data_IF_568844825760
#
_entry.id   IF_568844825760
#
_cell.length_a   1.000
_cell.length_b   1.000
_cell.length_c   1.000
_cell.angle_alpha   90.00
_cell.angle_beta   90.00
_cell.angle_gamma   90.00
#
_symmetry.space_group_name_H-M   'P 1'
#
loop_
_entity.id
_entity.type
_entity.pdbx_description
1 polymer ?
#
# COMPACT_ATOMS: atom_id res chain seq x y z
N UNK A 1 23.50 1.45 -12.67
CA UNK A 1 23.31 0.82 -11.37
C UNK A 1 22.44 -0.13 -11.78
N UNK A 2 22.51 -1.76 -11.29
CA UNK A 2 22.21 -2.65 -11.35
C UNK A 2 20.94 -2.76 -10.28
N UNK A 3 19.53 -2.71 -11.11
CA UNK A 3 18.86 -2.54 -9.71
C UNK A 3 17.41 -4.06 -10.06
N UNK A 4 17.22 -4.12 -8.50
CA UNK A 4 16.15 -5.69 -8.22
C UNK A 4 14.88 -4.61 -7.42
N UNK A 5 14.10 -4.96 -7.96
CA UNK A 5 12.40 -4.76 -7.16
C UNK A 5 11.99 -5.81 -6.80
N UNK A 6 11.39 -6.31 -5.80
CA UNK A 6 11.10 -6.91 -4.92
C UNK A 6 9.29 -7.10 -4.75
N UNK A 7 8.80 -8.46 -5.71
CA UNK A 7 7.70 -8.06 -5.36
C UNK A 7 6.80 -8.61 -7.35
N UNK A 8 5.49 -8.33 -7.08
CA UNK A 8 4.57 -8.59 -9.01
C UNK A 8 3.36 -7.74 -8.83
N UNK A 9 3.35 -6.96 -8.04
CA UNK A 9 1.80 -6.19 -7.55
C UNK A 9 2.05 -5.36 -8.70
N UNK A 10 0.20 -4.19 -8.61
CA UNK A 10 0.47 -2.91 -9.52
C UNK A 10 1.48 -1.89 -9.36
N UNK A 11 1.52 -1.85 -7.91
CA UNK A 11 2.61 -0.93 -7.29
C UNK A 11 3.76 -1.21 -7.77
N UNK A 12 4.50 -2.91 -7.98
CA UNK A 12 5.87 -3.28 -8.28
C UNK A 12 6.07 -2.71 -9.80
N UNK A 13 4.58 -2.96 -10.67
CA UNK A 13 4.92 -2.24 -11.84
C UNK A 13 5.11 -0.76 -12.19
N UNK A 14 4.62 -0.09 -11.37
CA UNK A 14 4.27 1.51 -10.75
C UNK A 14 5.77 1.95 -11.00
N UNK A 15 6.61 0.90 -9.20
CA UNK A 15 7.82 1.47 -9.63
C UNK A 15 8.81 1.23 -10.60
N UNK A 16 8.62 -0.05 -11.42
CA UNK A 16 9.66 -0.42 -12.39
C UNK A 16 10.07 0.97 -13.58
N UNK A 17 8.30 1.18 -14.01
CA UNK A 17 8.19 1.89 -14.52
C UNK A 17 8.80 3.05 -14.43
N UNK A 18 8.83 4.09 -12.92
CA UNK A 18 9.77 5.04 -12.31
C UNK A 18 10.93 4.86 -12.82
N UNK A 19 11.62 4.16 -12.26
CA UNK A 19 12.69 3.60 -11.68
C UNK A 19 13.69 3.19 -13.36
N UNK A 20 12.51 3.05 -14.77
CA UNK A 20 13.26 3.05 -15.54
C UNK A 20 13.92 3.95 -16.45
N UNK A 21 13.43 4.73 -15.96
CA UNK A 21 13.35 6.20 -16.41
C UNK A 21 14.74 7.00 -15.82
N UNK A 22 15.31 6.33 -14.72
CA UNK A 22 16.30 6.90 -14.08
C UNK A 22 17.01 7.11 -15.46
N UNK A 23 18.48 8.00 -15.25
CA UNK A 23 19.33 7.93 -15.46
C UNK A 23 20.60 7.23 -15.20
N UNK A 24 20.40 6.83 -13.45
CA UNK A 24 21.32 6.13 -12.56
C UNK A 24 21.04 4.24 -13.17
N UNK A 25 20.06 4.25 -13.68
CA UNK A 25 19.34 2.96 -13.75
C UNK A 25 19.83 2.26 -14.96
N UNK A 26 21.31 1.05 -14.88
CA UNK A 26 21.26 0.58 -16.12
C UNK A 26 20.56 -0.63 -17.12
N UNK A 27 20.35 -1.18 -15.73
CA UNK A 27 19.78 -2.87 -16.15
C UNK A 27 18.56 -2.89 -14.57
N UNK A 28 17.34 -3.37 -15.06
CA UNK A 28 16.28 -3.28 -14.35
C UNK A 28 15.69 -4.99 -14.02
N UNK A 29 15.79 -4.77 -12.82
CA UNK A 29 15.40 -6.65 -12.61
C UNK A 29 14.11 -6.60 -11.79
N UNK A 30 12.84 -7.15 -12.13
CA UNK A 30 12.18 -7.43 -11.04
C UNK A 30 11.43 -8.69 -10.48
N UNK A 31 11.84 -9.67 -9.50
CA UNK A 31 11.67 -10.73 -8.90
C UNK A 31 9.86 -10.84 -7.81
N UNK A 32 9.24 -11.39 -8.33
CA UNK A 32 9.14 -12.26 -9.56
C UNK A 32 8.36 -11.20 -10.76
N UNK A 33 8.30 -10.04 -10.50
CA UNK A 33 7.20 -9.43 -11.68
C UNK A 33 5.77 -9.93 -12.10
N UNK A 34 5.35 -9.37 -13.15
CA UNK A 34 4.18 -9.59 -13.71
C UNK A 34 4.49 -9.74 -15.54
N UNK A 35 3.25 -9.74 -15.89
CA UNK A 35 2.84 -9.64 -17.37
C UNK A 35 3.26 -7.93 -17.95
N UNK A 36 3.28 -7.13 -17.14
CA UNK A 36 3.56 -5.83 -17.64
C UNK A 36 5.00 -5.18 -17.16
N UNK A 37 5.03 -5.48 -16.08
CA UNK A 37 6.75 -5.60 -15.73
C UNK A 37 7.68 -6.00 -16.48
N UNK A 38 7.32 -7.52 -17.46
CA UNK A 38 8.38 -7.69 -18.20
C UNK A 38 8.55 -6.58 -19.29
N UNK A 39 7.78 -5.45 -20.13
CA UNK A 39 8.04 -4.31 -20.60
C UNK A 39 8.82 -3.41 -20.58
N UNK A 40 9.38 -3.38 -18.87
CA UNK A 40 10.27 -2.20 -18.32
C UNK A 40 11.23 -2.83 -17.83
N UNK A 41 11.43 -3.92 -17.40
CA UNK A 41 12.16 -4.80 -16.81
C UNK A 41 12.57 -6.07 -17.08
N UNK A 42 13.49 -6.94 -16.62
CA UNK A 42 13.48 -8.33 -16.56
C UNK A 42 12.92 -8.91 -15.48
N UNK A 43 12.20 -10.19 -15.92
CA UNK A 43 11.60 -10.62 -14.91
C UNK A 43 12.44 -11.77 -14.33
N UNK A 44 12.40 -12.16 -13.27
CA UNK A 44 12.71 -13.00 -12.62
C UNK A 44 12.06 -14.11 -11.84
N UNK A 45 12.51 -15.57 -12.11
CA UNK A 45 11.87 -16.69 -11.67
C UNK A 45 12.31 -17.06 -9.85
N UNK A 46 11.73 -15.79 -9.21
CA UNK A 46 12.04 -15.77 -7.60
C UNK A 46 11.01 -15.21 -6.81
N UNK A 47 10.54 -16.07 -6.07
CA UNK A 47 9.17 -15.13 -5.09
C UNK A 47 9.73 -14.62 -4.11
N UNK A 48 8.96 -13.44 -4.13
CA UNK A 48 9.32 -12.11 -3.33
C UNK A 48 9.41 -12.55 -1.78
N UNK A 49 9.23 -13.84 -0.84
CA UNK A 49 9.43 -14.41 -0.15
C UNK A 49 10.31 -15.37 0.02
N UNK A 50 11.03 -15.74 -1.10
CA UNK A 50 12.58 -16.59 -1.29
C UNK A 50 13.48 -15.79 -1.12
N UNK A 51 14.47 -15.58 0.44
CA UNK A 51 14.90 -14.58 0.53
C UNK A 51 16.17 -15.38 0.16
N UNK A 52 16.02 -17.00 0.04
CA UNK A 52 17.59 -17.50 0.21
C UNK A 52 18.18 -17.37 -1.99
N UNK A 53 16.85 -17.29 -2.58
CA UNK A 53 17.13 -17.42 -4.04
C UNK A 53 17.02 -16.08 -4.31
N UNK A 54 16.65 -14.97 -3.29
CA UNK A 54 16.48 -13.39 -3.97
C UNK A 54 18.15 -13.25 -3.36
N UNK A 55 18.73 -13.66 -2.30
CA UNK A 55 20.07 -13.48 -2.33
C UNK A 55 21.29 -14.62 -3.16
N UNK A 56 20.90 -15.45 -3.75
CA UNK A 56 21.58 -15.83 -4.86
C UNK A 56 21.46 -15.33 -5.82
N UNK A 57 20.40 -14.34 -6.22
CA UNK A 57 20.37 -13.72 -7.31
C UNK A 57 21.16 -12.60 -7.44
N UNK A 58 20.97 -11.74 -6.44
CA UNK A 58 21.48 -10.56 -5.83
C UNK A 58 23.67 -10.73 -6.16
N UNK A 59 23.77 -12.07 -5.33
CA UNK A 59 25.04 -11.63 -5.52
C UNK A 59 25.36 -12.27 -6.95
N UNK A 60 24.56 -13.41 -8.00
CA UNK A 60 25.32 -13.44 -9.08
C UNK A 60 25.10 -12.43 -9.97
N UNK A 61 24.38 -12.15 -9.82
CA UNK A 61 23.82 -10.37 -11.16
C UNK A 61 24.68 -9.64 -10.18
N UNK A 62 25.37 -9.32 -9.47
CA UNK A 62 26.19 -8.51 -8.95
C UNK A 62 25.33 -7.08 -8.55
N UNK A 63 23.74 -7.13 -8.20
CA UNK A 63 22.63 -6.19 -7.62
C UNK A 63 23.73 -4.90 -6.92
N UNK A 64 23.55 -3.65 -7.27
CA UNK A 64 23.42 -2.72 -6.85
C UNK A 64 23.06 -2.04 -5.85
N UNK A 65 21.14 -1.99 -6.24
CA UNK A 65 20.68 -1.67 -5.19
C UNK A 65 19.02 -2.69 -5.51
N UNK A 66 18.40 -2.78 -4.29
CA UNK A 66 17.28 -3.32 -3.94
C UNK A 66 16.10 -2.58 -3.40
N UNK A 67 15.33 -2.88 -4.12
CA UNK A 67 14.04 -1.54 -3.59
C UNK A 67 12.84 -3.19 -3.34
N UNK A 68 12.09 -3.06 -2.06
CA UNK A 68 11.25 -3.76 -1.66
C UNK A 68 10.00 -3.29 -1.49
N UNK A 69 9.03 -3.97 -2.39
CA UNK A 69 7.76 -3.50 -2.68
C UNK A 69 6.75 -4.06 -1.64
N UNK A 70 6.38 -5.00 -1.52
CA UNK A 70 5.67 -5.58 -0.64
C UNK A 70 6.24 -5.82 0.67
N UNK A 71 5.43 -5.78 1.91
CA UNK A 71 5.21 -6.21 3.33
C UNK A 71 6.47 -7.55 3.75
N UNK A 72 5.67 -8.77 3.15
CA UNK A 72 6.33 -9.98 3.58
C UNK A 72 7.91 -10.00 4.01
N UNK A 73 8.62 -9.61 2.51
CA UNK A 73 10.23 -9.30 2.45
C UNK A 73 10.78 -8.91 3.93
N UNK A 74 9.89 -7.39 3.96
CA UNK A 74 10.34 -7.05 5.25
C UNK A 74 10.54 -7.27 6.76
N UNK A 75 9.00 -7.75 6.39
CA UNK A 75 9.20 -8.58 8.22
C UNK A 75 9.96 -9.84 8.21
N UNK A 76 10.22 -10.20 6.84
CA UNK A 76 11.24 -11.91 7.17
C UNK A 76 12.42 -11.27 6.92
N UNK A 77 12.89 -10.12 6.87
CA UNK A 77 14.23 -9.59 7.73
C UNK A 77 15.13 -9.57 5.90
N UNK A 78 14.58 -9.41 4.52
CA UNK A 78 15.50 -9.37 3.63
C UNK A 78 16.19 -8.12 3.94
N UNK A 79 16.27 -7.02 4.06
CA UNK A 79 17.14 -5.76 4.31
C UNK A 79 17.88 -6.09 5.42
N UNK A 80 18.28 -6.64 6.33
CA UNK A 80 19.12 -6.93 7.06
C UNK A 80 20.35 -8.23 6.89
N UNK A 81 19.60 -9.16 6.03
CA UNK A 81 20.65 -10.07 5.01
C UNK A 81 21.03 -9.53 3.86
N UNK A 82 20.58 -8.06 3.12
CA UNK A 82 21.06 -7.77 2.55
C UNK A 82 22.21 -6.52 2.86
N UNK A 83 22.02 -6.01 4.00
CA UNK A 83 22.90 -5.14 4.94
C UNK A 83 23.80 -5.78 5.00
N UNK A 84 23.83 -6.81 5.68
CA UNK A 84 24.65 -7.90 6.44
C UNK A 84 25.98 -8.24 5.01
N UNK A 85 25.05 -8.70 3.51
CA UNK A 85 25.71 -8.66 2.65
C UNK A 85 26.83 -7.50 2.20
N UNK A 86 26.49 -6.23 3.30
CA UNK A 86 27.10 -5.06 1.89
C UNK A 86 26.68 -4.77 0.64
N UNK A 87 24.95 -5.05 0.62
CA UNK A 87 24.13 -4.61 -0.76
C UNK A 87 23.45 -3.28 -0.38
N UNK A 88 23.28 -2.00 -0.93
CA UNK A 88 22.72 -1.14 -0.87
C UNK A 88 21.22 -1.88 -0.94
N UNK A 89 19.90 -0.96 -0.02
CA UNK A 89 18.65 -1.11 -0.23
C UNK A 89 17.73 -0.25 0.15
N UNK A 90 16.72 -0.21 -0.27
CA UNK A 90 15.65 0.75 0.41
C UNK A 90 14.67 0.29 0.79
N UNK A 91 13.78 -0.08 2.04
CA UNK A 91 12.90 -0.62 3.12
C UNK A 91 13.49 -0.83 4.49
N UNK A 92 12.56 -0.88 5.21
CA UNK A 92 13.21 -1.02 6.84
C UNK A 92 13.67 -2.47 7.21
N UNK A 93 14.11 -2.54 8.18
CA UNK A 93 14.81 -3.61 8.96
C UNK A 93 13.57 -4.42 8.98
N UNK A 94 13.35 -5.73 9.80
CA UNK A 94 12.84 -6.58 10.28
C UNK A 94 12.36 -6.01 11.73
N UNK A 95 12.79 -5.48 12.63
CA UNK A 95 12.53 -4.63 13.59
C UNK A 95 12.07 -3.40 13.40
N UNK A 96 12.04 -2.85 12.55
CA UNK A 96 11.65 -1.69 12.11
C UNK A 96 9.95 -1.55 10.96
N UNK A 97 10.23 -2.85 10.56
CA UNK A 97 8.86 -3.32 9.90
C UNK A 97 7.66 -3.68 10.88
N UNK A 98 8.09 -4.18 12.03
CA UNK A 98 6.94 -4.18 13.22
C UNK A 98 6.10 -3.23 12.73
N UNK A 99 6.27 -1.71 12.78
CA UNK A 99 5.43 -0.80 12.22
C UNK A 99 4.21 -1.55 11.78
N UNK A 100 4.22 -2.18 10.37
CA UNK A 100 2.99 -2.98 9.63
C UNK A 100 3.07 -4.20 10.28
N UNK A 101 3.82 -5.05 11.19
CA UNK A 101 3.92 -6.72 10.78
C UNK A 101 2.88 -6.83 12.36
N UNK A 102 3.07 -6.05 13.49
CA UNK A 102 2.67 -5.61 14.94
C UNK A 102 1.40 -4.58 15.19
N UNK A 103 0.52 -4.44 15.28
CA UNK A 103 -0.64 -3.49 15.40
C UNK A 103 -0.29 -3.45 16.86
N UNK A 104 -0.09 -4.46 17.90
CA UNK A 104 0.34 -3.73 19.45
C UNK A 104 1.32 -3.33 19.09
N UNK A 105 2.60 -3.33 18.60
CA UNK A 105 3.85 -2.71 18.38
C UNK A 105 3.69 -1.22 18.00
N UNK A 106 2.51 -1.14 17.06
CA UNK A 106 2.42 0.26 16.72
C UNK A 106 1.60 1.09 17.61
N UNK A 107 0.45 0.20 18.09
CA UNK A 107 -0.14 1.33 18.94
C UNK A 107 0.29 1.24 20.95
N UNK A 108 1.65 0.57 20.98
CA UNK A 108 1.91 0.44 22.26
C UNK A 108 3.72 2.01 22.16
N UNK A 109 3.61 2.25 20.22
CA UNK A 109 4.57 3.09 20.46
C UNK A 109 3.64 4.54 20.54
N UNK A 110 2.69 4.55 19.55
CA UNK A 110 1.65 5.56 19.82
C UNK A 110 1.98 6.22 21.41
N UNK A 111 1.17 4.55 21.95
CA UNK A 111 0.60 5.59 23.56
C UNK A 111 2.08 6.35 24.06
N UNK A 112 3.94 5.23 23.93
CA UNK A 112 4.74 5.93 24.38
C UNK A 112 5.03 7.32 24.07
N UNK A 113 4.74 7.53 22.93
CA UNK A 113 5.07 8.31 22.28
C UNK A 113 4.22 10.02 22.02
N UNK A 114 3.41 9.85 22.18
CA UNK A 114 1.74 10.80 21.80
C UNK A 114 1.48 10.88 20.37
N UNK A 115 1.77 10.06 19.56
CA UNK A 115 1.25 9.57 18.14
C UNK A 115 -0.34 9.72 18.88
N UNK A 116 -1.49 10.58 17.57
CA UNK A 116 -2.57 10.50 17.89
C UNK A 116 -3.29 9.41 17.39
N UNK A 117 -3.58 8.66 17.77
CA UNK A 117 -4.57 7.17 17.71
C UNK A 117 -6.00 6.96 18.38
N UNK A 118 -6.47 6.01 17.83
CA UNK A 118 -8.06 5.51 18.63
C UNK A 118 -7.57 4.85 19.52
N UNK A 119 -8.41 5.13 21.05
CA UNK A 119 -8.33 4.31 22.21
C UNK A 119 -8.55 2.83 21.56
N UNK A 120 -7.37 2.01 22.65
CA UNK A 120 -7.25 0.33 22.15
C UNK A 120 -7.39 -0.23 23.27
N UNK A 121 -7.29 -1.96 23.27
CA UNK A 121 -7.02 -2.43 23.98
C UNK A 121 -6.71 -4.29 23.48
N UNK A 122 -5.68 -4.74 23.68
CA UNK A 122 -5.19 -5.75 23.30
C UNK A 122 -5.36 -7.11 23.87
N UNK A 123 -6.46 -8.40 23.64
CA UNK A 123 -6.43 -9.27 24.32
C UNK A 123 -5.92 -10.47 23.47
N UNK A 124 -5.66 -11.59 24.23
CA UNK A 124 -5.33 -13.19 23.70
C UNK A 124 -6.25 -14.17 24.40
N UNK A 125 -7.39 -13.50 24.79
CA UNK A 125 -8.64 -14.24 25.90
C UNK A 125 -10.17 -13.47 25.33
N UNK A 126 -10.60 -14.66 24.69
CA UNK A 126 -12.16 -14.98 24.43
C UNK A 126 -13.43 -13.92 25.36
N UNK A 127 -12.96 -14.58 26.28
CA UNK A 127 -13.90 -13.70 27.68
C UNK A 127 -13.92 -12.37 27.69
N UNK A 128 -12.55 -12.23 28.31
CA UNK A 128 -12.04 -10.86 28.38
C UNK A 128 -11.88 -9.66 27.32
N UNK A 129 -11.62 -10.09 26.20
CA UNK A 129 -12.68 -9.73 24.80
C UNK A 129 -13.86 -9.11 24.53
N UNK A 130 -14.69 -10.16 25.02
CA UNK A 130 -15.76 -10.02 25.12
C UNK A 130 -16.72 -9.09 25.85
N UNK A 131 -16.06 -9.15 27.04
CA UNK A 131 -16.22 -8.16 28.64
C UNK A 131 -15.94 -6.85 28.12
N UNK A 132 -14.92 -7.04 27.69
CA UNK A 132 -14.82 -5.41 27.27
C UNK A 132 -15.88 -5.00 25.76
N UNK A 133 -15.90 -5.62 25.07
CA UNK A 133 -16.55 -5.20 23.48
C UNK A 133 -18.15 -4.73 24.28
N UNK A 134 -18.41 -5.93 25.35
CA UNK A 134 -19.57 -5.60 26.08
C UNK A 134 -19.99 -4.45 27.09
N UNK A 135 -18.78 -4.08 27.52
CA UNK A 135 -18.25 -2.89 28.02
C UNK A 135 -18.28 -1.61 27.43
N UNK A 136 -17.73 -1.46 26.40
CA UNK A 136 -17.84 -0.39 25.06
C UNK A 136 -18.84 -0.33 24.24
N UNK A 137 -19.77 -0.92 24.00
CA UNK A 137 -20.92 -1.14 22.69
C UNK A 137 -19.98 -0.92 21.46
N UNK A 138 -21.21 -0.82 20.68
CA UNK A 138 -20.31 -0.12 19.42
C UNK A 138 -21.35 0.65 18.83
N UNK A 139 -20.59 1.18 17.74
CA UNK A 139 -19.75 0.65 17.03
C UNK A 139 -18.03 0.14 17.12
N UNK A 140 -17.50 -0.82 17.12
CA UNK A 140 -16.12 -1.19 17.55
C UNK A 140 -15.50 -1.50 16.21
N UNK A 141 -14.04 -1.71 16.89
CA UNK A 141 -12.91 -2.44 15.50
C UNK A 141 -12.46 -3.38 15.85
N UNK A 142 -12.77 -4.68 15.54
CA UNK A 142 -11.41 -5.63 15.90
C UNK A 142 -10.40 -6.17 14.82
N UNK A 143 -9.44 -6.10 15.50
CA UNK A 143 -8.30 -6.91 14.20
C UNK A 143 -7.08 -7.60 14.92
N UNK A 144 -6.78 -8.30 14.11
CA UNK A 144 -5.65 -9.41 14.47
C UNK A 144 -4.32 -9.10 14.45
N UNK A 145 -3.63 -9.18 15.14
CA UNK A 145 -2.48 -8.65 15.33
C UNK A 145 -1.41 -8.36 14.52
N UNK A 146 -1.09 -9.65 13.82
CA UNK A 146 -0.46 -9.75 12.50
C UNK A 146 -0.86 -9.09 11.44
N UNK A 147 -0.03 -9.45 10.22
CA UNK A 147 -0.10 -9.90 8.69
C UNK A 147 -1.27 -10.34 8.96
N UNK A 148 -2.84 -9.70 8.37
CA UNK A 148 -3.20 -10.63 7.75
C UNK A 148 -3.93 -10.31 6.03
N UNK A 149 -3.50 -9.33 4.96
CA UNK A 149 -3.51 -9.03 4.16
C UNK A 149 -4.83 -8.07 4.16
N UNK A 150 -5.48 -7.04 5.12
CA UNK A 150 -6.55 -6.60 5.16
C UNK A 150 -7.40 -7.51 5.33
N UNK A 151 -7.99 -8.18 5.50
CA UNK A 151 -8.34 -9.50 5.92
C UNK A 151 -8.91 -9.20 7.42
N UNK A 152 -8.05 -9.00 8.21
CA UNK A 152 -8.20 -9.23 10.05
C UNK A 152 -8.51 -8.51 10.80
N UNK A 153 -9.49 -7.13 9.73
CA UNK A 153 -10.25 -6.05 10.45
C UNK A 153 -11.33 -6.22 10.17
N UNK A 154 -12.30 -6.62 11.47
CA UNK A 154 -13.68 -6.21 10.93
C UNK A 154 -14.22 -4.77 11.73
N UNK A 155 -14.81 -4.08 11.25
CA UNK A 155 -15.74 -2.90 11.65
C UNK A 155 -17.00 -3.30 12.01
N UNK A 156 -16.78 -3.62 13.40
CA UNK A 156 -18.62 -4.44 13.84
C UNK A 156 -19.46 -3.02 14.24
N UNK A 157 -20.80 -2.69 13.72
CA UNK A 157 -21.57 -2.37 13.83
C UNK A 157 -22.75 -2.58 15.12
N UNK A 158 -22.59 -4.30 15.69
CA UNK A 158 -22.87 -4.65 16.67
C UNK A 158 -22.25 -5.76 17.31
N UNK A 159 -22.37 -5.60 18.73
CA UNK A 159 -21.63 -6.60 19.59
C UNK A 159 -21.74 -7.95 19.01
N UNK A 160 -22.87 -8.30 18.74
CA UNK A 160 -22.68 -9.56 17.97
C UNK A 160 -21.78 -9.95 16.58
N UNK A 161 -21.85 -8.77 16.22
CA UNK A 161 -20.56 -8.87 14.79
C UNK A 161 -19.16 -9.47 15.73
N UNK A 162 -18.62 -7.75 16.40
CA UNK A 162 -17.56 -7.98 17.25
C UNK A 162 -17.26 -9.68 18.30
N UNK A 163 -18.53 -9.74 18.27
CA UNK A 163 -17.91 -11.49 19.25
C UNK A 163 -17.70 -12.06 18.32
N UNK A 164 -18.19 -12.26 16.87
CA UNK A 164 -18.07 -13.04 16.06
C UNK A 164 -16.61 -12.74 15.68
N UNK A 165 -16.05 -11.76 15.56
CA UNK A 165 -15.14 -11.44 14.92
C UNK A 165 -13.60 -11.79 15.52
N UNK A 166 -14.29 -11.45 17.22
CA UNK A 166 -12.85 -12.63 17.98
C UNK A 166 -13.01 -13.80 17.87
N UNK A 167 -14.44 -14.69 17.86
CA UNK A 167 -14.36 -16.10 17.71
C UNK A 167 -13.52 -16.53 16.50
N UNK A 168 -13.52 -15.56 15.58
CA UNK A 168 -12.91 -16.25 14.32
C UNK A 168 -11.08 -15.97 14.29
N UNK A 169 -11.08 -14.66 14.77
CA UNK A 169 -9.41 -14.21 15.34
C UNK A 169 -9.16 -15.47 16.59
N UNK A 170 -9.98 -15.41 17.36
CA UNK A 170 -8.81 -16.51 18.66
C UNK A 170 -9.62 -17.74 18.99
N UNK A 171 -10.19 -18.28 18.09
CA UNK A 171 -10.57 -19.58 18.14
C UNK A 171 -10.82 -20.08 16.77
N UNK A 172 -11.40 -19.76 15.68
CA UNK A 172 -11.04 -20.69 14.23
C UNK A 172 -9.79 -20.79 13.95
N UNK A 173 -8.58 -19.86 13.99
CA UNK A 173 -7.96 -20.27 13.35
C UNK A 173 -7.59 -19.38 11.99
N UNK A 174 -8.67 -18.69 11.35
CA UNK A 174 -8.28 -18.34 10.36
C UNK A 174 -7.32 -16.95 9.71
N UNK A 175 -6.81 -16.19 10.73
CA UNK A 175 -5.84 -15.98 10.17
C UNK A 175 -4.24 -16.75 10.96
N UNK A 176 -4.18 -17.76 11.60
CA UNK A 176 -2.81 -18.78 12.04
C UNK A 176 -2.19 -17.53 12.96
N UNK A 177 -0.98 -17.43 13.13
CA UNK A 177 -0.19 -16.71 14.04
C UNK A 177 -0.53 -15.39 14.26
N UNK A 178 -0.88 -14.65 13.45
CA UNK A 178 -1.48 -13.61 13.12
C UNK A 178 -2.52 -13.27 14.28
N UNK A 179 -3.42 -13.98 14.72
CA UNK A 179 -4.83 -14.36 15.04
C UNK A 179 -4.23 -14.75 16.27
N UNK A 180 -3.43 -14.86 16.95
CA UNK A 180 -2.59 -15.70 18.27
C UNK A 180 -3.01 -13.91 19.40
N UNK A 181 -3.35 -13.59 19.06
CA UNK A 181 -3.69 -12.20 19.57
C UNK A 181 -4.83 -11.27 18.76
N UNK A 182 -5.57 -9.93 19.73
CA UNK A 182 -6.37 -9.47 19.03
C UNK A 182 -6.40 -8.08 19.47
N UNK A 183 -6.51 -6.51 18.95
CA UNK A 183 -6.43 -5.39 19.16
C UNK A 183 -8.02 -5.01 19.30
N UNK A 184 -8.37 -4.83 20.13
CA UNK A 184 -10.11 -3.84 20.28
C UNK A 184 -9.75 -2.41 20.19
N UNK A 185 -10.97 -1.65 19.16
CA UNK A 185 -9.85 -0.05 19.09
C UNK A 185 -11.40 0.42 19.20
N UNK A 186 -11.44 1.82 19.24
CA UNK A 186 -12.83 2.73 18.87
C UNK A 186 -12.91 2.85 17.70
N UNK A 187 -14.30 2.39 17.20
CA UNK A 187 -14.81 3.04 16.09
C UNK A 187 -14.32 4.84 15.68
N UNK A 188 -13.62 5.04 14.85
CA UNK A 188 -13.18 6.62 14.64
C UNK A 188 -14.25 7.01 13.17
N UNK A 189 -14.96 7.67 13.54
CA UNK A 189 -15.62 8.53 12.37
C UNK A 189 -15.25 9.76 11.63
N UNK A 190 -14.84 9.85 10.45
CA UNK A 190 -14.44 10.46 9.38
C UNK A 190 -14.34 10.33 7.74
N UNK A 191 -12.96 10.80 7.88
CA UNK A 191 -13.06 10.79 6.05
C UNK A 191 -11.84 9.92 6.05
N UNK A 192 -11.31 8.72 5.50
CA UNK A 192 -9.83 8.25 5.55
C UNK A 192 -9.13 9.00 4.41
N UNK A 193 -7.75 9.07 4.82
CA UNK A 193 -5.96 9.93 4.47
C UNK A 193 -4.97 8.83 4.03
N UNK A 194 -4.73 8.63 3.15
CA UNK A 194 -3.52 8.27 3.47
C UNK A 194 -2.03 9.01 3.29
N UNK A 195 -1.30 9.15 3.59
CA UNK A 195 0.03 10.03 4.02
C UNK A 195 0.98 9.15 3.93
N UNK A 196 2.15 10.15 2.81
CA UNK A 196 3.10 8.90 2.88
C UNK A 196 4.64 9.79 2.81
N UNK A 197 5.76 9.37 3.51
CA UNK A 197 7.25 9.68 3.31
C UNK A 197 8.50 8.84 3.02
N UNK A 198 9.05 9.48 2.23
CA UNK A 198 10.40 8.56 2.13
C UNK A 198 11.29 8.69 3.74
N UNK A 199 11.51 7.94 4.06
CA UNK A 199 12.68 8.16 5.33
C UNK A 199 13.93 7.57 5.79
N UNK A 200 15.44 7.83 6.49
CA UNK A 200 16.15 7.61 5.74
C UNK A 200 16.42 7.38 7.51
N UNK A 201 15.70 7.42 8.53
CA UNK A 201 15.84 6.79 9.75
C UNK A 201 16.16 8.06 10.51
N UNK A 202 16.40 8.99 10.55
CA UNK A 202 16.28 10.35 10.91
C UNK A 202 15.19 11.53 10.20
N UNK A 203 15.63 12.10 8.77
CA UNK A 203 14.74 12.72 8.33
C UNK A 203 13.49 11.97 7.63
N UNK A 204 12.30 12.49 7.16
CA UNK A 204 11.11 12.38 6.78
C UNK A 204 11.18 13.36 5.33
N UNK A 205 10.99 12.83 4.06
CA UNK A 205 10.54 13.70 3.21
C UNK A 205 9.21 13.35 2.53
N UNK A 206 8.17 14.37 2.92
CA UNK A 206 6.68 14.32 2.63
C UNK A 206 6.15 13.77 1.21
N UNK A 207 5.15 12.94 0.91
CA UNK A 207 5.21 12.62 -0.57
C UNK A 207 3.40 13.13 -0.61
N UNK A 208 2.67 13.38 -2.17
CA UNK A 208 1.44 13.77 -1.81
C UNK A 208 0.97 13.01 -1.37
N UNK A 209 -0.38 13.53 -0.76
CA UNK A 209 -1.23 12.26 0.02
C UNK A 209 -2.34 11.75 -1.01
N UNK A 210 -2.87 10.53 -0.96
CA UNK A 210 -3.59 9.58 -1.79
C UNK A 210 -5.02 9.05 -0.88
N UNK A 211 -6.08 9.69 -1.23
CA UNK A 211 -7.54 8.50 -0.88
C UNK A 211 -7.81 7.25 -1.81
N UNK A 212 -7.99 5.92 -1.33
CA UNK A 212 -8.31 4.60 -2.08
C UNK A 212 -9.75 4.32 -1.23
N UNK A 213 -10.36 3.30 -2.16
CA UNK A 213 -11.82 2.86 -1.80
C UNK A 213 -11.39 1.34 -1.68
N UNK A 214 -11.40 1.19 -0.16
CA UNK A 214 -11.31 -0.29 0.25
C UNK A 214 -12.41 -0.86 0.15
N UNK A 215 -13.54 -1.13 0.18
CA UNK A 215 -14.64 -2.02 0.20
C UNK A 215 -14.37 -2.22 -1.49
N UNK A 216 -15.38 -3.50 -1.61
CA UNK A 216 -15.20 -4.09 -2.67
C UNK A 216 -16.50 -3.44 -3.85
N UNK A 217 -17.37 -2.93 -3.62
CA UNK A 217 -18.43 -2.27 -4.47
C UNK A 217 -18.65 -0.64 -4.05
N UNK A 218 -19.33 -0.66 -5.67
CA UNK A 218 -20.25 1.03 -5.56
C UNK A 218 -20.59 1.35 -3.64
N UNK A 219 -20.73 2.82 -3.30
CA UNK A 219 -21.26 2.71 -2.28
C UNK A 219 -20.66 2.96 -0.93
N UNK A 220 -19.45 2.03 -1.33
CA UNK A 220 -18.34 1.73 -0.58
C UNK A 220 -18.72 0.37 0.81
N UNK A 221 -19.37 -0.16 -0.41
CA UNK A 221 -20.55 -1.89 0.26
C UNK A 221 -19.00 -3.38 -0.30
N UNK A 222 -19.69 -4.24 0.49
CA UNK A 222 -19.17 -5.11 0.30
C UNK A 222 -18.10 -5.24 1.83
N UNK A 223 -17.01 -6.13 1.72
CA UNK A 223 -16.00 -6.45 2.69
C UNK A 223 -14.88 -5.10 1.65
N UNK A 224 -14.28 -5.15 2.94
CA UNK A 224 -12.80 -4.69 2.48
C UNK A 224 -11.78 -5.44 1.69
N UNK A 225 -11.00 -4.80 1.16
CA UNK A 225 -10.10 -5.23 -0.09
C UNK A 225 -8.18 -4.52 0.50
N UNK A 226 -7.66 -5.19 -0.58
CA UNK A 226 -6.25 -4.07 -0.70
C UNK A 226 -6.30 -2.63 -1.39
N UNK A 227 -7.60 -2.65 -2.03
CA UNK A 227 -8.00 -0.91 -2.50
C UNK A 227 -8.60 -1.34 -3.92
N UNK A 228 -9.55 -0.62 -4.13
CA UNK A 228 -10.37 -0.46 -5.80
C UNK A 228 -10.09 0.26 -6.40
N UNK A 229 -9.05 1.13 -5.95
CA UNK A 229 -8.63 2.38 -6.94
C UNK A 229 -8.62 3.56 -5.70
N UNK A 230 -7.74 4.45 -6.54
CA UNK A 230 -7.12 5.27 -5.70
C UNK A 230 -7.34 6.52 -5.91
N UNK A 231 -6.94 8.51 -5.55
CA UNK A 231 -6.49 9.21 -6.12
C UNK A 231 -5.66 10.27 -5.37
N UNK A 232 -5.13 11.16 -6.04
CA UNK A 232 -3.87 12.02 -5.44
C UNK A 232 -3.71 13.16 -6.39
N UNK A 233 -3.93 14.62 -5.61
CA UNK A 233 -3.96 14.75 -3.80
C UNK A 233 -5.29 14.48 -3.64
N UNK A 234 -5.45 14.26 -2.02
CA UNK A 234 -6.33 14.21 -1.86
C UNK A 234 -7.18 15.38 -1.25
N UNK A 235 -8.26 15.99 -1.88
CA UNK A 235 -8.64 17.36 -1.53
C UNK A 235 -9.41 17.53 0.06
N UNK A 236 -9.19 16.29 0.81
CA UNK A 236 -9.39 16.88 2.36
C UNK A 236 -8.16 17.09 2.43
N UNK A 237 -6.96 16.90 2.51
CA UNK A 237 -5.40 17.45 3.22
C UNK A 237 -5.05 18.98 2.75
N UNK A 238 -5.58 19.73 3.99
CA UNK A 238 -5.57 21.03 3.63
C UNK A 238 -3.99 21.45 4.43
N UNK A 239 -3.27 22.71 4.08
CA UNK A 239 -1.99 23.08 4.44
C UNK A 239 -1.81 23.17 5.84
N UNK A 240 -3.02 23.31 6.95
CA UNK A 240 -2.84 23.05 8.03
C UNK A 240 -2.77 21.81 8.33
N UNK A 241 -3.77 20.82 8.21
CA UNK A 241 -3.65 19.66 7.94
C UNK A 241 -2.40 18.80 7.65
N UNK A 242 -1.83 19.15 7.02
CA UNK A 242 -0.45 18.60 6.36
C UNK A 242 0.40 18.88 7.45
N UNK A 243 0.81 19.98 8.01
CA UNK A 243 1.61 20.29 9.03
C UNK A 243 1.47 19.77 10.09
N UNK A 244 0.04 19.40 10.71
CA UNK A 244 -0.25 18.92 11.82
C UNK A 244 0.02 16.89 11.51
N UNK A 245 -0.11 16.86 10.23
CA UNK A 245 0.17 15.18 10.34
C UNK A 245 1.85 15.02 10.40
N UNK A 246 2.68 16.10 9.63
CA UNK A 246 3.75 16.05 9.08
C UNK A 246 4.37 15.89 11.07
N UNK A 247 3.95 17.00 11.75
CA UNK A 247 4.48 16.80 13.16
C UNK A 247 4.00 16.22 14.14
N UNK A 248 3.05 15.82 14.58
CA UNK A 248 2.47 14.69 15.10
C UNK A 248 2.32 13.83 14.95
N UNK A 249 2.44 13.14 13.51
CA UNK A 249 2.58 11.44 13.03
C UNK A 249 3.57 11.31 12.78
N UNK A 250 4.16 11.88 11.54
CA UNK A 250 5.32 11.48 10.33
C UNK A 250 6.31 11.20 11.29
N UNK A 251 6.97 12.96 11.74
CA UNK A 251 8.39 12.99 12.36
C UNK A 251 8.60 12.25 13.63
N UNK A 252 7.28 12.63 14.20
CA UNK A 252 7.11 11.69 15.91
C UNK A 252 7.22 10.11 15.50
N UNK A 253 6.89 9.53 14.94
CA UNK A 253 7.07 8.11 14.50
C UNK A 253 8.61 7.77 14.48
N UNK A 254 9.17 8.65 13.46
CA UNK A 254 10.78 8.34 12.90
C UNK A 254 11.72 8.65 14.23
N UNK A 255 11.09 9.96 14.86
CA UNK A 255 11.71 10.04 16.16
C UNK A 255 11.89 8.83 16.70
N UNK A 256 10.54 8.35 17.17
CA UNK A 256 10.28 7.42 18.24
C UNK A 256 11.14 6.37 18.00
N UNK A 257 11.12 5.49 16.66
CA UNK A 257 11.86 4.80 16.45
C UNK A 257 13.34 4.38 16.03
N UNK A 258 13.74 5.41 15.69
CA UNK A 258 15.05 5.94 16.18
C UNK A 258 15.72 6.09 17.94
N UNK A 259 14.54 6.52 18.36
CA UNK A 259 15.05 6.46 20.08
C UNK A 259 14.79 4.65 20.82
N UNK A 260 14.13 3.79 20.21
CA UNK A 260 13.56 2.84 20.22
C UNK A 260 15.06 1.96 19.91
N UNK A 261 15.94 2.35 19.36
CA UNK A 261 16.79 2.00 18.48
C UNK A 261 16.70 0.87 17.11
N UNK A 262 15.79 1.20 16.99
CA UNK A 262 14.95 0.82 15.24
C UNK A 262 15.24 1.66 14.34
N UNK A 263 15.77 2.44 14.06
CA UNK A 263 15.65 4.01 13.02
C UNK A 263 15.09 3.28 11.80
N UNK A 264 13.90 3.98 11.11
CA UNK A 264 13.26 3.53 9.84
C UNK A 264 13.71 4.45 8.72
N UNK A 265 14.13 3.42 8.00
CA UNK A 265 14.37 3.81 6.09
C UNK A 265 13.49 2.94 5.61
N UNK A 266 12.52 3.95 4.59
CA UNK A 266 11.96 3.29 3.74
C UNK A 266 10.84 4.09 3.72
N UNK A 267 9.66 3.86 2.79
CA UNK A 267 8.36 4.41 2.75
C UNK A 267 7.21 3.68 3.75
N UNK A 268 7.02 5.49 4.84
CA UNK A 268 6.19 5.27 5.99
C UNK A 268 5.24 6.01 6.17
N UNK A 269 4.19 4.61 5.29
CA UNK A 269 2.36 5.28 4.92
C UNK A 269 1.39 5.13 5.89
N UNK A 270 0.76 6.70 6.75
CA UNK A 270 0.28 6.54 7.17
C UNK A 270 -1.51 6.62 7.14
N UNK A 271 -2.14 5.08 7.08
CA UNK A 271 -3.39 5.39 6.93
C UNK A 271 -4.44 6.26 8.43
N UNK A 272 -4.89 7.43 8.35
CA UNK A 272 -5.75 8.15 8.71
C UNK A 272 -6.86 8.11 9.19
N UNK A 273 -7.73 8.34 9.71
CA UNK A 273 -8.79 9.08 10.09
C UNK A 273 -8.78 10.97 10.07
N UNK A 274 -9.53 10.84 9.34
CA UNK A 274 -9.74 12.87 9.69
C UNK A 274 -11.08 13.04 10.55
N UNK A 275 -10.67 13.09 11.48
CA UNK A 275 -12.11 13.24 12.48
C UNK A 275 -12.48 14.76 13.03
N UNK A 276 -13.46 15.10 13.85
CA UNK A 276 -13.58 16.29 14.45
C UNK A 276 -12.76 16.49 15.25
N UNK A 277 -11.73 15.80 15.65
CA UNK A 277 -10.83 16.08 17.02
C UNK A 277 -8.92 15.94 16.03
N UNK A 278 -9.21 16.37 14.65
CA UNK A 278 -8.15 16.16 14.29
C UNK A 278 -7.78 14.59 13.13
N UNK A 279 -6.06 14.81 12.82
CA UNK A 279 -5.81 13.24 11.95
C UNK A 279 -5.59 12.39 13.58
N UNK A 280 -6.22 11.32 13.50
CA UNK A 280 -5.79 9.61 14.41
C UNK A 280 -5.73 8.80 13.47
N UNK A 281 -4.08 7.93 13.62
CA UNK A 281 -3.78 6.99 12.74
C UNK A 281 -4.41 5.29 13.21
N UNK A 282 -4.89 5.19 12.43
CA UNK A 282 -5.28 3.73 11.95
C UNK A 282 -4.57 3.27 11.98
N UNK A 283 -3.24 2.83 10.82
CA UNK A 283 -2.45 2.20 10.67
C UNK A 283 -1.33 2.34 10.29
N UNK A 284 -0.18 2.12 10.15
CA UNK A 284 1.12 2.15 9.52
C UNK A 284 1.35 1.23 8.74
N UNK A 285 1.86 1.47 7.40
CA UNK A 285 1.98 0.57 6.30
C UNK A 285 3.38 1.03 5.86
N UNK A 286 5.06 -0.32 5.97
CA UNK A 286 6.15 0.14 5.95
C UNK A 286 6.36 0.08 4.80
N UNK A 287 5.64 0.10 3.64
CA UNK A 287 6.08 0.34 2.46
C UNK A 287 5.41 1.38 1.52
N UNK A 288 5.51 1.13 0.05
CA UNK A 288 4.38 2.00 -0.64
C UNK A 288 2.79 1.83 -0.75
N UNK A 289 1.46 2.22 -0.92
CA UNK A 289 0.63 1.90 -1.16
C UNK A 289 0.22 1.36 -2.24
N UNK A 290 -0.75 -0.05 -2.33
CA UNK A 290 -1.83 -0.06 -3.95
C UNK A 290 -3.00 -0.26 -3.41
N UNK A 291 -3.42 0.39 -4.39
CA UNK A 291 -2.99 1.10 -5.87
C UNK A 291 -2.43 2.95 -5.36
N UNK A 292 -1.91 3.08 -4.11
CA UNK A 292 -1.87 4.58 -3.84
C UNK A 292 -0.38 4.47 -4.42
N UNK A 293 0.71 3.70 -4.98
CA UNK A 293 1.59 4.14 -5.63
C UNK A 293 1.52 4.45 -6.82
N UNK A 294 0.48 3.79 -8.00
CA UNK A 294 0.15 4.12 -9.13
C UNK A 294 -0.17 5.47 -9.34
N UNK A 295 -0.55 5.71 -8.75
CA UNK A 295 -1.74 7.86 -9.09
C UNK A 295 -0.05 8.17 -8.05
N UNK A 296 0.17 8.40 -7.35
CA UNK A 296 1.79 8.97 -6.79
C UNK A 296 3.51 8.75 -8.18
N UNK A 297 3.17 7.92 -8.50
CA UNK A 297 4.32 7.21 -9.59
C UNK A 297 4.09 8.01 -11.33
N UNK A 298 2.86 8.10 -11.01
CA UNK A 298 1.80 8.92 -12.49
C UNK A 298 2.38 10.54 -12.36
N UNK A 299 2.48 11.31 -11.06
CA UNK A 299 2.64 12.36 -10.85
C UNK A 299 4.30 13.21 -10.73
N UNK A 300 4.39 11.96 -10.38
CA UNK A 300 6.45 12.46 -9.70
C UNK A 300 6.96 12.62 -11.41
N UNK A 301 7.68 14.25 -11.19
CA UNK A 301 8.62 14.65 -12.06
C UNK A 301 10.05 14.50 -11.45
N UNK A 302 10.43 14.21 -10.48
CA UNK A 302 11.60 14.02 -10.21
C UNK A 302 11.76 12.30 -10.04
N UNK A 303 13.16 12.35 -10.84
CA UNK A 303 13.94 10.77 -10.29
C UNK A 303 13.37 10.51 -9.16
N UNK A 304 12.68 9.03 -9.42
CA UNK A 304 12.51 8.13 -7.92
C UNK A 304 13.86 7.72 -7.39
N UNK A 305 14.33 7.16 -8.36
CA UNK A 305 16.08 6.29 -8.22
C UNK A 305 17.10 7.56 -7.29
N UNK A 306 16.93 8.26 -7.83
CA UNK A 306 17.61 9.41 -7.11
C UNK A 306 17.29 9.53 -5.41
N UNK A 307 15.78 9.60 -4.89
CA UNK A 307 15.39 9.56 -3.77
C UNK A 307 15.52 8.52 -3.16
N UNK A 308 15.37 7.20 -3.66
CA UNK A 308 15.64 6.29 -2.33
C UNK A 308 16.96 6.03 -2.33
N UNK A 309 17.89 6.35 -3.02
CA UNK A 309 19.51 5.64 -2.65
C UNK A 309 19.46 7.38 -1.88
N UNK A 310 18.82 8.35 -2.42
CA UNK A 310 18.96 9.05 -0.53
C UNK A 310 18.87 9.03 0.27
N UNK A 311 17.54 8.36 0.34
CA UNK A 311 17.24 8.01 1.46
C UNK A 311 18.02 6.41 2.45
N UNK A 312 18.36 5.57 1.48
CA UNK A 312 19.54 4.54 1.97
C UNK A 312 20.69 4.91 2.54
N UNK A 313 21.68 6.19 1.95
CA UNK A 313 22.53 7.29 2.50
C UNK A 313 22.38 7.86 3.14
N UNK A 314 21.00 8.31 3.83
CA UNK A 314 20.72 9.10 5.21
C UNK A 314 20.93 10.33 4.36
N UNK A 315 20.57 11.33 3.33
CA UNK A 315 21.32 12.04 2.72
C UNK A 315 19.64 13.10 2.33
N UNK A 316 18.55 12.54 3.05
CA UNK A 316 17.49 13.20 2.53
C UNK A 316 17.03 14.64 3.26
N UNK A 317 18.08 15.45 3.94
CA UNK A 317 17.75 16.08 5.20
C UNK A 317 17.48 17.75 3.85
N UNK A 318 18.27 17.77 3.27
CA UNK A 318 17.77 18.89 2.37
C UNK A 318 17.56 18.09 0.76
N UNK A 319 16.90 17.44 0.59
CA UNK A 319 16.06 16.48 -0.42
C UNK A 319 14.94 16.97 -1.06
N UNK A 320 14.62 17.41 -2.54
CA UNK A 320 13.62 17.24 -2.51
C UNK A 320 12.64 17.16 -3.72
N UNK A 321 11.54 16.54 -3.99
CA UNK A 321 10.82 16.20 -4.40
C UNK A 321 10.11 17.00 -5.82
N UNK A 322 9.59 17.10 -6.91
CA UNK A 322 8.79 17.79 -7.89
C UNK A 322 7.81 16.99 -8.41
N UNK A 323 6.56 17.34 -8.26
CA UNK A 323 5.34 16.75 -8.76
C UNK A 323 4.41 17.57 -9.50
N UNK A 324 3.73 16.60 -10.45
CA UNK A 324 2.89 17.22 -11.22
C UNK A 324 1.66 17.77 -10.71
N UNK A 325 0.85 19.11 -11.13
CA UNK A 325 -0.28 19.68 -10.59
C UNK A 325 -1.38 19.10 -10.63
N UNK A 326 -1.02 18.15 -12.04
CA UNK A 326 -2.57 17.49 -12.35
C UNK A 326 -3.10 16.47 -11.14
N UNK A 327 -4.26 16.32 -11.33
CA UNK A 327 -5.00 14.79 -9.91
C UNK A 327 -4.59 13.24 -11.08
N UNK A 328 -4.00 12.70 -10.57
CA UNK A 328 -3.83 11.54 -11.07
C UNK A 328 -5.10 10.30 -9.93
N UNK A 329 -5.52 9.69 -11.11
CA UNK A 329 -6.85 8.62 -10.74
C UNK A 329 -6.33 7.11 -11.09
N UNK A 330 -6.93 6.04 -10.07
CA UNK A 330 -6.74 4.86 -10.48
C UNK A 330 -7.52 3.99 -10.49
N UNK A 331 -8.04 3.44 -11.30
CA UNK A 331 -9.48 2.16 -11.13
C UNK A 331 -9.02 1.13 -11.09
N UNK A 332 -9.07 0.00 -10.36
CA UNK A 332 -8.60 -1.26 -10.11
C UNK A 332 -9.73 -2.23 -10.89
N UNK A 333 -8.98 -3.13 -11.75
CA UNK A 333 -10.03 -3.89 -12.03
C UNK A 333 -9.60 -5.70 -11.87
N UNK A 334 -10.66 -6.09 -11.20
CA UNK A 334 -10.65 -7.20 -10.51
C UNK A 334 -11.32 -8.37 -10.98
N UNK A 335 -10.58 -9.45 -10.77
CA UNK A 335 -11.47 -10.83 -11.21
C UNK A 335 -12.83 -10.81 -10.23
N UNK A 336 -14.17 -11.33 -11.13
CA UNK A 336 -15.17 -11.64 -10.22
C UNK A 336 -14.94 -12.95 -9.23
N UNK A 337 -15.81 -12.42 -8.16
CA UNK A 337 -15.42 -13.28 -6.61
C UNK A 337 -14.52 -12.67 -5.75
N UNK A 338 -13.42 -11.46 -6.50
CA UNK A 338 -12.49 -10.96 -5.14
C UNK A 338 -13.28 -9.94 -4.51
N UNK A 339 -12.93 -10.02 -3.02
CA UNK A 339 -11.50 -10.72 -2.35
C UNK A 339 -11.62 -12.24 -2.06
N UNK A 340 -13.05 -12.89 -2.22
CA UNK A 340 -12.69 -14.61 -1.93
C UNK A 340 -12.51 -15.16 -2.80
N UNK A 341 -12.53 -16.06 -3.33
CA UNK A 341 -12.79 -16.79 -4.84
C UNK A 341 -12.80 -16.78 -6.25
N UNK A 342 -12.05 -16.46 -6.80
CA UNK A 342 -11.70 -16.58 -8.17
C UNK A 342 -11.41 -17.45 -9.00
N UNK A 343 -11.41 -17.08 -10.79
CA UNK A 343 -11.09 -18.09 -11.02
C UNK A 343 -9.69 -17.42 -11.98
N UNK A 344 -8.86 -18.09 -12.46
CA UNK A 344 -7.26 -17.89 -12.68
C UNK A 344 -7.07 -18.35 -14.34
N UNK A 345 -6.56 -17.56 -14.94
CA UNK A 345 -6.11 -17.74 -16.65
C UNK A 345 -7.07 -17.48 -17.40
N UNK A 346 -8.17 -16.33 -17.02
CA UNK A 346 -9.02 -15.65 -18.20
C UNK A 346 -8.36 -15.15 -18.84
N UNK A 347 -8.83 -14.61 -19.80
CA UNK A 347 -8.33 -13.92 -21.10
C UNK A 347 -8.53 -12.28 -21.55
N UNK A 348 -7.61 -11.46 -21.11
CA UNK A 348 -7.93 -9.96 -21.00
C UNK A 348 -7.61 -9.53 -22.40
N UNK A 349 -8.20 -8.49 -23.09
CA UNK A 349 -8.12 -8.07 -24.04
C UNK A 349 -7.55 -6.30 -24.77
N UNK A 350 -7.53 -6.02 -25.40
CA UNK A 350 -7.22 -4.70 -25.41
C UNK A 350 -6.96 -3.79 -24.48
N UNK A 351 -5.65 -4.33 -23.98
CA UNK A 351 -5.19 -3.91 -22.66
C UNK A 351 -4.15 -2.32 -23.20
N UNK A 352 -3.20 -2.69 -24.67
CA UNK A 352 -2.02 -1.78 -25.21
C UNK A 352 -2.88 -0.92 -25.64
N UNK A 353 -4.39 -1.31 -25.90
CA UNK A 353 -5.24 0.32 -26.04
C UNK A 353 -5.66 1.10 -25.10
N UNK A 354 -6.00 0.04 -24.08
CA UNK A 354 -6.11 1.33 -23.14
C UNK A 354 -4.62 1.76 -22.67
N UNK A 355 -3.63 1.81 -22.74
CA UNK A 355 -2.47 2.42 -22.00
C UNK A 355 -2.15 2.93 -23.32
N UNK A 356 -2.52 3.51 -24.32
CA UNK A 356 -1.99 4.47 -25.69
C UNK A 356 -2.66 5.47 -25.22
N UNK A 357 -3.68 5.23 -24.73
CA UNK A 357 -4.54 6.45 -24.14
C UNK A 357 -4.04 7.84 -23.91
N UNK A 358 -4.18 9.15 -24.37
CA UNK A 358 -4.13 10.15 -23.85
C UNK A 358 -3.99 10.70 -21.91
N UNK A 359 -2.92 10.76 -21.51
CA UNK A 359 -2.81 10.70 -20.27
C UNK A 359 -2.76 9.71 -19.29
N UNK A 360 -2.63 8.34 -20.11
CA UNK A 360 -3.12 7.32 -19.36
C UNK A 360 -2.14 6.48 -19.11
N UNK A 361 -2.07 5.30 -17.66
CA UNK A 361 -1.16 4.56 -17.88
C UNK A 361 -1.89 3.01 -17.27
N UNK A 362 -1.73 1.71 -17.48
CA UNK A 362 -2.09 0.15 -17.40
C UNK A 362 -0.79 0.11 -16.76
N UNK A 363 -0.80 -0.36 -15.49
CA UNK A 363 -0.10 -0.83 -14.35
C UNK A 363 -0.65 -2.59 -13.81
N UNK A 364 -0.20 -3.50 -14.46
CA UNK A 364 -0.48 -4.71 -14.22
C UNK A 364 -0.24 -5.18 -12.39
N UNK A 365 -1.00 -6.01 -12.55
CA UNK A 365 -0.96 -6.94 -10.81
C UNK A 365 -0.90 -7.85 -11.33
N UNK A 366 -2.28 -9.07 -11.14
CA UNK A 366 -1.96 -10.58 -11.33
C UNK A 366 -2.10 -10.83 -12.86
N UNK A 367 -1.22 -10.62 -12.98
CA UNK A 367 -1.35 -10.72 -14.68
C UNK A 367 -0.21 -11.72 -15.42
N UNK A 368 -0.26 -12.78 -16.01
CA UNK A 368 1.07 -13.76 -16.42
C UNK A 368 0.63 -13.65 -18.63
N UNK A 369 1.60 -13.96 -19.00
CA UNK A 369 1.23 -14.12 -21.07
C UNK A 369 0.91 -16.28 -20.63
N UNK A 370 -0.37 -16.32 -21.22
CA UNK A 370 -0.27 -17.75 -21.23
C UNK A 370 0.70 -18.54 -22.20
N UNK A 371 0.60 -19.89 -22.62
CA UNK A 371 1.57 -20.26 -23.62
C UNK A 371 1.05 -20.05 -25.22
N UNK A 372 -0.07 -19.24 -25.45
CA UNK A 372 -0.16 -18.41 -26.07
C UNK A 372 0.24 -17.38 -26.74
N UNK A 373 0.82 -16.26 -25.51
CA UNK A 373 1.33 -14.98 -25.68
C UNK A 373 -0.04 -14.59 -25.66
N UNK A 374 -1.04 -14.77 -25.08
CA UNK A 374 -2.40 -13.96 -24.46
C UNK A 374 -2.25 -13.50 -23.31
N UNK A 375 -3.09 -12.34 -22.77
CA UNK A 375 -2.32 -11.81 -21.61
C UNK A 375 -3.44 -12.38 -20.61
N UNK A 376 -3.04 -13.40 -19.29
CA UNK A 376 -4.48 -13.63 -18.20
C UNK A 376 -4.03 -13.35 -16.85
N UNK A 377 -5.55 -13.21 -16.80
CA UNK A 377 -5.81 -12.99 -15.10
C UNK A 377 -5.16 -13.95 -14.12
N UNK A 378 -4.71 -13.74 -12.96
CA UNK A 378 -3.97 -14.67 -12.04
C UNK A 378 -3.99 -14.49 -10.86
N UNK A 379 -4.76 -13.07 -10.79
CA UNK A 379 -4.48 -12.79 -9.08
C UNK A 379 -5.82 -12.30 -8.76
N UNK A 380 -6.23 -11.50 -8.24
CA UNK A 380 -7.40 -11.01 -7.24
C UNK A 380 -7.57 -9.51 -7.98
N UNK A 381 -6.72 -8.82 -7.87
CA UNK A 381 -6.54 -7.33 -8.35
C UNK A 381 -5.95 -7.56 -9.96
N UNK A 382 -6.11 -6.95 -10.29
CA UNK A 382 -5.40 -7.32 -12.01
C UNK A 382 -4.98 -6.66 -13.27
N UNK A 383 -5.56 -5.34 -13.14
CA UNK A 383 -4.93 -4.28 -13.68
C UNK A 383 -5.57 -2.98 -12.70
N UNK A 384 -4.25 -1.51 -13.08
CA UNK A 384 -4.36 -0.68 -12.78
C UNK A 384 -4.81 0.39 -13.80
N UNK A 385 -5.70 0.71 -14.28
CA UNK A 385 -5.80 1.92 -15.00
C UNK A 385 -6.06 3.14 -14.37
N UNK A 386 -4.93 3.93 -14.71
CA UNK A 386 -4.28 5.08 -14.17
C UNK A 386 -4.11 6.55 -15.25
N UNK A 387 -5.02 6.98 -14.85
CA UNK A 387 -5.17 8.64 -15.63
C UNK A 387 -4.75 10.27 -15.15
N UNK A 388 -4.09 10.95 -15.71
CA UNK A 388 -3.70 12.53 -15.29
C UNK A 388 -5.07 13.04 -15.77
N UNK A 389 -5.61 14.00 -14.88
CA UNK A 389 -6.79 15.11 -15.35
C UNK A 389 -6.16 16.70 -14.34
N UNK A 390 -6.89 17.08 -15.07
CA UNK A 390 -6.90 18.81 -14.35
C UNK A 390 -7.45 18.91 -13.09
N UNK A 391 -8.65 17.94 -12.82
CA UNK A 391 -9.19 17.96 -11.82
C UNK A 391 -9.70 16.29 -11.43
N UNK A 392 -10.01 16.02 -10.52
CA UNK A 392 -10.60 14.53 -10.21
C UNK A 392 -11.34 13.80 -10.99
N UNK A 393 -12.57 15.08 -11.36
CA UNK A 393 -13.65 14.57 -12.79
C UNK A 393 -13.12 14.33 -13.71
N UNK A 394 -12.06 15.19 -14.40
CA UNK A 394 -11.10 14.94 -15.44
C UNK A 394 -10.40 13.35 -15.50
N UNK A 395 -9.59 13.35 -14.82
CA UNK A 395 -8.42 11.81 -14.11
C UNK A 395 -9.77 10.67 -14.30
N UNK A 396 -10.99 10.57 -13.16
CA UNK A 396 -12.23 10.09 -13.51
C UNK A 396 -12.85 9.62 -14.53
N UNK A 397 -13.00 10.66 -15.68
CA UNK A 397 -13.57 10.33 -16.64
C UNK A 397 -12.34 9.59 -17.96
N UNK A 398 -11.34 10.08 -17.50
CA UNK A 398 -10.41 9.47 -18.35
C UNK A 398 -9.92 7.98 -18.44
N UNK A 399 -10.08 7.76 -16.60
CA UNK A 399 -9.63 6.53 -16.25
C UNK A 399 -10.71 5.41 -16.72
N UNK A 400 -11.90 5.82 -16.63
CA UNK A 400 -13.23 5.40 -17.45
C UNK A 400 -13.21 4.94 -18.64
N UNK A 401 -12.96 5.57 -19.63
CA UNK A 401 -12.75 5.75 -20.80
C UNK A 401 -11.84 4.49 -21.23
N UNK A 402 -10.53 4.89 -20.52
CA UNK A 402 -9.82 3.72 -20.52
C UNK A 402 -10.19 2.42 -20.16
N UNK A 403 -10.88 2.07 -18.82
CA UNK A 403 -11.34 0.79 -18.35
C UNK A 403 -12.23 0.62 -18.95
N UNK A 404 -12.94 1.38 -20.08
CA UNK A 404 -14.19 0.53 -21.46
C UNK A 404 -13.78 -0.13 -22.56
N UNK A 405 -12.15 0.69 -22.65
CA UNK A 405 -11.26 0.40 -23.89
C UNK A 405 -11.02 -1.67 -23.30
N UNK A 406 -10.72 -1.89 -22.19
CA UNK A 406 -10.32 -3.00 -21.56
C UNK A 406 -11.63 -4.12 -22.02
N UNK A 407 -11.02 -5.32 -22.85
CA UNK A 407 -12.32 -6.47 -22.88
C UNK A 407 -11.71 -7.51 -22.45
N UNK A 408 -12.22 -7.72 -20.97
CA UNK A 408 -12.57 -8.49 -19.85
C UNK A 408 -13.75 -9.50 -19.35
N UNK A 409 -14.06 -10.30 -19.92
CA UNK A 409 -15.81 -10.65 -19.28
C UNK A 409 -15.96 -11.21 -17.75
N UNK A 410 -14.49 -11.56 -17.47
CA UNK A 410 -14.89 -12.07 -15.98
C UNK A 410 -13.80 -11.67 -14.65
N UNK A 411 -13.76 -10.01 -15.59
CA UNK A 411 -13.59 -9.40 -14.54
C UNK A 411 -14.70 -8.04 -13.99
N UNK A 412 -14.47 -7.10 -13.01
CA UNK A 412 -15.47 -5.85 -12.50
C UNK A 412 -14.40 -4.44 -12.01
N UNK A 413 -15.31 -3.96 -11.82
CA UNK A 413 -14.39 -2.54 -11.15
C UNK A 413 -15.29 -1.48 -10.36
N UNK A 414 -15.18 -0.96 -9.67
CA UNK A 414 -16.20 -0.01 -8.91
C UNK A 414 -16.53 1.14 -10.06
N UNK A 415 -17.05 1.45 -9.94
CA UNK A 415 -17.73 3.01 -11.33
C UNK A 415 -18.03 4.40 -10.46
N UNK A 416 -17.17 4.01 -9.24
CA UNK A 416 -17.73 5.52 -8.33
C UNK A 416 -16.32 5.65 -7.58
N UNK A 417 -15.15 5.50 -8.18
CA UNK A 417 -13.91 5.81 -8.00
C UNK A 417 -13.49 7.55 -7.84
N UNK A 418 -13.07 8.17 -6.57
CA UNK A 418 -13.02 9.66 -6.74
C UNK A 418 -14.51 10.27 -6.25
N UNK A 419 -15.55 9.42 -6.02
CA UNK A 419 -17.18 10.38 -5.58
C UNK A 419 -17.25 11.28 -5.06
N UNK A 420 -16.66 11.15 -3.83
CA UNK A 420 -16.53 12.34 -2.61
C UNK A 420 -15.59 13.34 -3.12
N UNK A 421 -14.56 13.29 -4.06
CA UNK A 421 -13.79 15.07 -4.52
C UNK A 421 -14.52 15.09 -5.57
N UNK A 422 -14.96 14.36 -6.34
CA UNK A 422 -16.15 14.80 -7.93
C UNK A 422 -17.28 15.50 -7.08
N UNK A 423 -17.85 15.14 -5.61
CA UNK A 423 -19.16 16.33 -5.30
C UNK A 423 -18.50 17.08 -4.65
N UNK A 424 -17.36 17.32 -4.34
CA UNK A 424 -16.63 18.54 -3.70
C UNK A 424 -16.27 19.46 -5.11
N UNK A 425 -15.60 18.90 -5.78
CA UNK A 425 -15.52 19.79 -7.14
C UNK A 425 -17.00 20.51 -8.01
N UNK A 426 -18.15 19.91 -7.77
CA UNK A 426 -19.50 19.94 -7.84
C UNK A 426 -20.19 21.25 -7.12
N UNK A 427 -20.12 21.33 -5.68
CA UNK A 427 -20.68 21.52 -4.76
C UNK A 427 -19.76 22.72 -3.98
#
# INVERSE_FOLDING_TARGET
>A
MEILVIGSGGREHALCWALSGSPLCDTLYCAPGNAGVSAVAECVDVGAEDLDGLMVFVAAKKIDFVVVGPEGPLVLGLIDRLNEAGVKCFGPTAAAAQLEGSKSFTKELCAKYDIPTGAYKRFSDVAEATAYINEKGAPIVVKADGLAAGKGVTVAKSIEEAVAAVDDALVSGRFGDAGASIIVEEFLAGEELSVFAICDGENALMLPSAQDHKAVFDGDKGPNTGGMGAYSPAPVMTGVLAATIEEKIVRRTVAAMKAEGTPFTGVLFAGLMITDNGPQLIEFNVRFGDPECQVLMMRLKSDLLSALVAAADQELKDFDLRWDDQTALTVVLAANGYPESYDKGTEICNVDEADAMFNTKVFHAGTARGKTGALQAIGGRVLNITALGESVTDAQKRAYEAVDAVEWADGFCRRDIGWRAVAREQG
#
